data_IF_810537882454
#
_entry.id   IF_810537882454
#
_cell.length_a   1.000
_cell.length_b   1.000
_cell.length_c   1.000
_cell.angle_alpha   90.00
_cell.angle_beta   90.00
_cell.angle_gamma   90.00
#
_symmetry.space_group_name_H-M   'P 1'
#
loop_
_entity.id
_entity.type
_entity.pdbx_description
1 polymer ?
#
# COMPACT_ATOMS: atom_id res chain seq x y z
N UNK A 1 15.94 3.30 -19.85
CA UNK A 1 15.58 2.88 -18.34
C UNK A 1 14.54 1.62 -18.42
N UNK A 2 13.86 1.37 -17.52
CA UNK A 2 12.27 0.63 -17.41
C UNK A 2 11.59 0.98 -18.07
N UNK A 3 11.59 3.05 -17.32
CA UNK A 3 10.85 3.77 -17.45
C UNK A 3 10.41 3.91 -18.81
N UNK A 4 11.50 3.56 -20.02
CA UNK A 4 11.50 4.23 -20.96
C UNK A 4 10.57 3.03 -22.21
N UNK A 5 10.31 2.16 -21.42
CA UNK A 5 9.54 0.70 -22.04
C UNK A 5 8.16 1.12 -22.32
N UNK A 6 7.57 2.29 -21.37
CA UNK A 6 5.98 2.22 -20.61
C UNK A 6 5.43 1.41 -19.92
N UNK A 7 6.39 0.51 -18.77
CA UNK A 7 6.45 -0.66 -18.03
C UNK A 7 5.83 0.33 -16.80
N UNK A 8 4.93 -0.43 -15.98
CA UNK A 8 4.09 0.25 -14.80
C UNK A 8 5.47 -0.10 -13.30
N UNK A 9 5.66 0.97 -12.52
CA UNK A 9 6.23 1.22 -11.72
C UNK A 9 5.70 0.01 -10.42
N UNK A 10 5.52 -1.17 -10.30
CA UNK A 10 5.31 -1.33 -9.31
C UNK A 10 4.87 -0.77 -8.12
N UNK A 11 3.83 -0.48 -7.38
CA UNK A 11 3.35 -0.19 -6.20
C UNK A 11 2.83 1.04 -6.07
N UNK A 12 2.94 1.63 -7.81
CA UNK A 12 2.19 3.07 -8.10
C UNK A 12 0.76 2.54 -8.92
N UNK A 13 0.19 3.69 -9.50
CA UNK A 13 -1.21 3.50 -10.46
C UNK A 13 -2.06 2.48 -10.59
N UNK A 14 -2.70 2.30 -8.96
CA UNK A 14 -3.92 0.98 -8.94
C UNK A 14 -4.87 1.43 -9.69
N UNK A 15 -5.67 0.82 -10.69
CA UNK A 15 -6.97 1.23 -11.28
C UNK A 15 -8.08 1.48 -9.82
N UNK A 16 -8.17 1.02 -9.29
CA UNK A 16 -8.98 1.40 -7.94
C UNK A 16 -9.37 2.94 -7.60
N UNK A 17 -8.24 3.44 -7.58
CA UNK A 17 -7.46 4.72 -7.33
C UNK A 17 -6.86 5.95 -8.62
N UNK A 18 -7.95 5.82 -9.34
CA UNK A 18 -7.47 6.35 -10.57
C UNK A 18 -6.76 8.16 -9.72
N UNK A 19 -7.54 8.80 -9.12
CA UNK A 19 -6.70 9.64 -8.42
C UNK A 19 -5.50 9.74 -7.80
N UNK A 20 -4.79 8.56 -7.70
CA UNK A 20 -4.26 8.02 -5.93
C UNK A 20 -4.85 7.38 -4.96
N UNK A 21 -4.04 6.17 -4.35
CA UNK A 21 -4.33 5.68 -3.13
C UNK A 21 -3.98 6.46 -1.92
N UNK A 22 -5.28 6.50 -1.37
CA UNK A 22 -5.01 8.27 -0.83
C UNK A 22 -4.43 7.49 0.74
N UNK A 23 -4.10 5.71 0.68
CA UNK A 23 -3.57 4.79 1.90
C UNK A 23 -1.85 4.64 2.25
N UNK A 24 -1.50 5.14 0.70
CA UNK A 24 -0.30 5.04 0.80
C UNK A 24 0.87 5.91 1.30
N UNK A 25 0.36 7.38 0.78
CA UNK A 25 1.38 8.80 1.46
C UNK A 25 1.52 8.48 2.97
N UNK A 26 0.24 8.48 3.72
CA UNK A 26 0.45 8.35 5.29
C UNK A 26 1.25 6.99 6.11
N UNK A 27 1.70 6.58 5.15
CA UNK A 27 2.12 5.18 5.73
C UNK A 27 3.55 5.34 5.36
N UNK A 28 3.81 5.83 4.31
CA UNK A 28 5.75 6.43 3.87
C UNK A 28 5.94 7.36 4.82
N UNK A 29 5.02 8.73 5.17
CA UNK A 29 5.18 9.23 6.27
C UNK A 29 5.21 8.70 7.68
N UNK A 30 4.60 7.92 8.42
CA UNK A 30 5.13 7.34 9.21
C UNK A 30 6.04 6.42 9.28
N UNK A 31 6.61 5.65 8.59
CA UNK A 31 7.86 5.15 8.17
C UNK A 31 8.89 6.15 8.89
N UNK A 32 8.93 7.31 7.59
CA UNK A 32 10.07 8.37 8.30
C UNK A 32 10.45 8.84 9.76
N UNK A 33 8.95 9.03 9.71
CA UNK A 33 9.15 9.55 11.33
C UNK A 33 9.62 8.23 12.00
N UNK A 34 9.71 7.06 12.04
CA UNK A 34 10.10 6.23 13.01
C UNK A 34 11.30 5.58 12.31
N UNK A 35 12.01 5.99 11.01
CA UNK A 35 13.58 5.91 10.80
C UNK A 35 14.01 7.09 9.83
N UNK A 36 14.29 8.31 10.78
CA UNK A 36 14.35 9.63 10.10
C UNK A 36 15.56 9.83 8.82
N UNK A 37 16.58 8.74 9.69
CA UNK A 37 17.78 8.58 8.64
C UNK A 37 17.98 7.25 7.89
N UNK A 38 16.93 6.94 7.68
CA UNK A 38 16.96 5.60 7.00
C UNK A 38 17.22 6.05 5.20
N UNK A 39 18.35 5.61 4.54
CA UNK A 39 18.81 5.81 3.25
C UNK A 39 18.15 5.01 2.44
N UNK A 40 17.11 4.07 2.76
CA UNK A 40 16.16 3.47 1.80
C UNK A 40 14.90 4.04 1.70
N UNK A 41 14.04 4.72 2.67
CA UNK A 41 13.47 5.66 2.94
C UNK A 41 13.40 7.11 2.05
N UNK A 42 14.92 7.54 2.40
CA UNK A 42 15.26 8.37 1.58
C UNK A 42 15.18 8.13 -0.23
N UNK A 43 15.53 7.26 -0.31
CA UNK A 43 15.49 6.40 -1.42
C UNK A 43 13.80 6.35 -2.40
N UNK A 44 13.26 5.64 -1.12
CA UNK A 44 11.71 5.78 -1.51
C UNK A 44 10.74 6.86 -1.99
N UNK A 45 11.28 7.88 -0.79
CA UNK A 45 10.80 9.02 -1.39
C UNK A 45 11.04 9.88 -2.90
N UNK A 46 12.37 9.27 -3.19
CA UNK A 46 12.99 9.74 -4.28
C UNK A 46 11.80 9.59 -5.66
N UNK A 47 12.04 7.69 -5.57
CA UNK A 47 11.08 7.58 -5.87
C UNK A 47 9.58 8.14 -6.54
N UNK A 48 9.11 8.46 -5.48
CA UNK A 48 7.64 8.86 -5.28
C UNK A 48 7.73 10.73 -6.08
N UNK A 49 8.33 11.06 -5.42
CA UNK A 49 8.77 12.50 -6.07
C UNK A 49 8.82 12.42 -7.44
N UNK A 50 9.67 11.39 -7.99
CA UNK A 50 9.75 11.06 -9.94
C UNK A 50 8.37 10.44 -10.16
N UNK A 51 7.76 9.78 -9.37
CA UNK A 51 6.10 9.04 -10.01
C UNK A 51 5.56 10.37 -9.89
N UNK A 52 5.27 11.27 -9.22
CA UNK A 52 4.40 12.45 -8.91
C UNK A 52 4.35 13.49 -9.74
N UNK A 53 5.85 13.73 -10.40
CA UNK A 53 6.21 14.29 -11.98
C UNK A 53 5.40 13.62 -13.08
N UNK A 54 4.60 12.81 -12.95
CA UNK A 54 4.17 11.64 -13.99
C UNK A 54 2.86 11.36 -13.96
N UNK A 55 2.16 12.13 -12.69
CA UNK A 55 0.71 12.47 -12.01
C UNK A 55 0.51 10.86 -11.46
N UNK A 56 1.57 10.44 -10.76
CA UNK A 56 1.41 9.33 -9.77
C UNK A 56 1.73 9.16 -8.50
N UNK A 57 0.88 8.34 -7.76
CA UNK A 57 0.65 8.42 -6.55
C UNK A 57 1.36 6.97 -5.64
N UNK A 58 1.43 6.70 -4.46
CA UNK A 58 2.23 5.60 -4.13
C UNK A 58 0.87 4.87 -3.17
N UNK A 59 1.03 3.75 -3.55
CA UNK A 59 -0.63 2.79 -2.94
C UNK A 59 -0.17 2.34 -2.06
N UNK A 60 -0.87 1.54 -1.32
CA UNK A 60 -1.09 1.31 0.23
C UNK A 60 -0.05 0.08 0.15
N UNK A 61 0.49 -0.43 -0.83
CA UNK A 61 1.13 -1.78 -0.71
C UNK A 61 2.91 -1.10 -0.56
N UNK A 62 2.98 -0.12 -1.53
CA UNK A 62 4.17 0.85 -1.30
C UNK A 62 4.62 1.13 0.40
N UNK A 63 3.62 1.86 0.91
CA UNK A 63 3.03 2.60 1.96
C UNK A 63 3.50 1.24 3.01
N UNK A 64 3.08 0.52 2.82
CA UNK A 64 3.27 -1.21 3.83
C UNK A 64 4.89 -1.38 3.60
N UNK A 65 5.82 -1.26 2.27
CA UNK A 65 7.24 -1.84 2.24
C UNK A 65 7.79 -0.54 3.21
N UNK A 66 6.96 0.46 2.99
CA UNK A 66 8.01 1.71 3.77
C UNK A 66 8.08 1.14 5.29
N UNK A 67 7.22 1.00 5.91
CA UNK A 67 6.96 0.72 7.17
C UNK A 67 7.57 -0.72 7.68
N UNK A 68 7.74 -1.84 7.12
CA UNK A 68 8.24 -3.05 6.69
C UNK A 68 10.17 -2.22 7.53
N UNK A 69 10.15 -1.41 5.99
CA UNK A 69 11.80 -1.47 5.67
C UNK A 69 12.27 -0.14 7.31
N UNK A 70 11.33 0.91 7.91
CA UNK A 70 11.97 1.32 8.92
C UNK A 70 11.59 0.68 9.97
N UNK A 71 11.02 -0.76 10.28
CA UNK A 71 11.08 -1.59 11.13
C UNK A 71 12.19 -2.52 11.20
N UNK A 72 12.84 -2.43 9.93
CA UNK A 72 13.75 -3.94 9.85
C UNK A 72 13.06 -5.35 9.23
N UNK A 73 12.17 -5.31 9.16
CA UNK A 73 11.77 -6.50 8.87
C UNK A 73 12.26 -7.51 7.85
N UNK A 74 12.12 -8.71 7.77
CA UNK A 74 11.88 -9.28 6.82
C UNK A 74 11.56 -9.52 5.65
N UNK A 75 12.18 -9.52 4.38
CA UNK A 75 11.15 -9.55 3.14
C UNK A 75 10.10 -10.37 3.52
N UNK A 76 8.77 -9.77 2.52
CA UNK A 76 7.56 -10.31 2.97
C UNK A 76 6.59 -9.78 3.50
N UNK A 77 7.64 -9.33 4.88
CA UNK A 77 6.53 -8.62 6.34
C UNK A 77 5.71 -7.57 5.44
N UNK A 78 5.31 -7.15 4.52
CA UNK A 78 4.41 -5.82 4.34
C UNK A 78 3.46 -6.85 3.70
N UNK A 79 3.61 -7.68 2.79
CA UNK A 79 2.23 -8.63 2.65
C UNK A 79 1.78 -9.40 3.95
N UNK A 80 2.63 -9.75 4.87
CA UNK A 80 1.50 -10.14 6.23
C UNK A 80 1.25 -9.38 6.80
N UNK A 81 1.47 -7.97 7.14
CA UNK A 81 0.86 -6.89 7.51
C UNK A 81 -0.54 -6.69 6.92
N UNK A 82 -0.13 -6.66 5.02
CA UNK A 82 -1.38 -6.30 4.31
C UNK A 82 -2.80 -7.72 4.71
N UNK A 83 -2.27 -8.69 4.88
CA UNK A 83 -3.59 -9.87 5.19
C UNK A 83 -3.71 -9.79 6.85
N UNK A 84 -2.82 -9.14 7.68
CA UNK A 84 -3.54 -8.64 8.94
C UNK A 84 -4.38 -8.30 8.87
N UNK A 85 -4.41 -7.32 8.09
CA UNK A 85 -5.19 -5.71 8.44
C UNK A 85 -6.75 -6.49 7.62
N UNK A 86 -6.27 -6.93 6.45
CA UNK A 86 -7.58 -7.59 5.87
C UNK A 86 -8.18 -8.59 6.41
N UNK A 87 -7.87 -9.43 7.64
CA UNK A 87 -8.91 -10.39 8.46
C UNK A 87 -9.87 -9.56 9.05
N UNK A 88 -9.67 -8.00 9.60
CA UNK A 88 -11.11 -8.04 10.07
C UNK A 88 -12.23 -7.38 8.85
N UNK A 89 -11.78 -7.15 7.90
CA UNK A 89 -12.81 -6.91 6.77
C UNK A 89 -13.24 -8.20 6.44
N UNK A 90 -12.23 -9.05 6.10
CA UNK A 90 -12.97 -10.58 5.74
C UNK A 90 -13.89 -11.69 6.82
N UNK A 91 -13.44 -11.07 8.22
CA UNK A 91 -14.18 -11.14 9.46
C UNK A 91 -15.65 -10.70 9.02
N UNK A 92 -15.67 -9.04 9.12
CA UNK A 92 -16.84 -8.40 9.06
C UNK A 92 -17.62 -8.46 7.79
N UNK A 93 -17.57 -9.03 6.07
CA UNK A 93 -18.15 -9.62 5.39
C UNK A 93 -18.61 -11.15 5.35
N UNK A 94 -18.13 -12.01 5.86
CA UNK A 94 -18.78 -12.91 6.42
C UNK A 94 -19.49 -13.38 7.36
N UNK A 95 -19.50 -12.31 8.78
CA UNK A 95 -20.95 -11.80 9.62
C UNK A 95 -22.08 -10.97 8.70
N UNK A 96 -21.68 -10.00 7.89
CA UNK A 96 -22.45 -9.39 6.80
C UNK A 96 -23.11 -10.15 6.07
N UNK A 97 -22.85 -11.10 5.48
CA UNK A 97 -23.37 -12.42 4.29
C UNK A 97 -24.23 -13.29 5.29
N UNK A 98 -23.76 -14.03 6.63
CA UNK A 98 -24.90 -14.59 6.93
C UNK A 98 -26.19 -14.22 7.66
N UNK A 99 -25.84 -12.71 7.80
CA UNK A 99 -27.27 -11.80 8.34
C UNK A 99 -27.69 -11.06 7.08
N UNK A 100 -27.11 -11.45 6.00
CA UNK A 100 -27.78 -11.05 4.79
C UNK A 100 -28.47 -12.42 4.05
N UNK A 101 -28.01 -13.54 4.06
CA UNK A 101 -28.58 -14.53 3.58
C UNK A 101 -29.87 -15.23 4.09
N UNK A 102 -30.46 -15.17 4.99
CA UNK A 102 -31.59 -14.97 5.50
C UNK A 102 -32.64 -14.41 4.40
N UNK A 103 -32.20 -13.24 3.39
CA UNK A 103 -33.29 -12.25 3.08
C UNK A 103 -33.67 -13.16 1.38
N UNK A 104 -32.64 -14.13 0.67
CA UNK A 104 -32.49 -14.75 -0.43
C UNK A 104 -33.54 -16.06 -0.62
N UNK A 105 -33.62 -16.49 0.37
CA UNK A 105 -34.60 -17.84 1.01
C UNK A 105 -36.26 -17.29 1.06
N UNK A 106 -36.81 -16.04 0.63
CA UNK A 106 -38.67 -16.02 0.67
C UNK A 106 -38.71 -15.28 -0.71
#
# INVERSE_FOLDING_TARGET
>A
TRLDLGQQVPGFDDPLYPDGDPRGPPLLDGARILDPASPILQTMQAVVDAMARRGSAPTLEFGLVAVASACRMRAGAATALFLLGRLAGFVAHVIEQRDASGSWSQ
#
